data_IF_145245018271
#
_entry.id   IF_145245018271
#
_cell.length_a   1.000
_cell.length_b   1.000
_cell.length_c   1.000
_cell.angle_alpha   90.00
_cell.angle_beta   90.00
_cell.angle_gamma   90.00
#
_symmetry.space_group_name_H-M   'P 1'
#
loop_
_entity.id
_entity.type
_entity.pdbx_description
1 polymer ?
#
# COMPACT_ATOMS: atom_id res chain seq x y z
N UNK A 1 16.66 -5.46 2.86
CA UNK A 1 15.09 -4.98 2.29
C UNK A 1 14.71 -3.55 2.93
N UNK A 2 14.19 -2.69 2.03
CA UNK A 2 13.78 -2.00 2.83
C UNK A 2 11.61 -1.42 2.97
N UNK A 3 11.97 -1.25 4.17
CA UNK A 3 10.41 -1.25 4.52
C UNK A 3 9.49 0.01 4.45
N UNK A 4 8.71 -0.18 4.03
CA UNK A 4 7.74 1.20 4.33
C UNK A 4 7.71 1.42 5.43
N UNK A 5 8.48 3.05 5.11
CA UNK A 5 7.94 3.94 6.50
C UNK A 5 6.58 5.04 6.48
N UNK A 6 5.72 4.62 6.97
CA UNK A 6 4.16 5.62 7.40
C UNK A 6 4.22 6.02 8.82
N UNK A 7 4.91 6.64 9.09
CA UNK A 7 5.32 7.03 10.34
C UNK A 7 4.66 8.73 10.08
N UNK A 8 4.82 9.31 9.60
CA UNK A 8 4.19 10.69 8.98
C UNK A 8 3.55 10.91 7.64
N UNK A 9 2.78 9.42 6.94
CA UNK A 9 2.05 9.52 6.29
C UNK A 9 2.79 8.62 5.36
N UNK A 10 1.89 8.46 4.01
CA UNK A 10 2.74 7.74 2.58
C UNK A 10 2.35 8.99 1.22
N UNK A 11 3.76 8.87 1.13
CA UNK A 11 4.03 9.72 0.09
C UNK A 11 4.54 8.56 -1.39
N UNK A 12 3.66 8.50 -1.78
CA UNK A 12 3.86 7.90 -3.47
C UNK A 12 5.76 7.85 -4.03
N UNK A 13 5.90 9.32 -3.88
CA UNK A 13 6.40 10.04 -4.22
C UNK A 13 7.91 9.53 -4.18
N UNK A 14 8.01 9.45 -2.85
CA UNK A 14 9.75 8.60 -2.40
C UNK A 14 9.60 7.26 -2.20
N UNK A 15 8.89 6.56 -3.25
CA UNK A 15 9.15 4.96 -3.24
C UNK A 15 8.98 4.65 -4.70
N UNK A 16 8.76 6.00 -5.92
CA UNK A 16 8.37 5.77 -7.30
C UNK A 16 9.62 4.62 -7.79
N UNK A 17 10.83 4.55 -7.41
CA UNK A 17 11.56 3.97 -7.73
C UNK A 17 11.45 2.14 -7.57
N UNK A 18 10.83 1.87 -6.63
CA UNK A 18 10.49 0.39 -6.22
C UNK A 18 9.31 0.05 -6.37
N UNK A 19 7.96 1.08 -6.81
CA UNK A 19 6.43 1.13 -6.28
C UNK A 19 6.05 1.46 -7.98
N UNK A 20 5.29 0.25 -8.61
CA UNK A 20 4.73 0.67 -9.81
C UNK A 20 3.06 1.03 -9.69
N UNK A 21 2.76 2.21 -10.60
CA UNK A 21 1.32 2.81 -10.42
C UNK A 21 0.68 1.62 -11.65
N UNK A 22 0.04 1.11 -11.02
CA UNK A 22 -1.23 -0.14 -11.85
C UNK A 22 -2.06 0.84 -12.32
N UNK A 23 -3.24 1.14 -11.17
CA UNK A 23 -4.06 2.30 -11.58
C UNK A 23 -4.54 3.04 -10.63
N UNK A 24 -4.65 4.29 -10.90
CA UNK A 24 -5.26 5.09 -10.50
C UNK A 24 -6.64 5.59 -10.65
N UNK A 25 -7.37 6.27 -9.47
CA UNK A 25 -8.63 6.45 -9.77
C UNK A 25 -8.72 7.96 -8.71
N UNK A 26 -9.87 8.27 -8.47
CA UNK A 26 -10.29 9.31 -7.68
C UNK A 26 -9.91 9.30 -6.12
N UNK A 27 -9.25 9.54 -5.55
CA UNK A 27 -9.09 9.26 -3.59
C UNK A 27 -8.31 7.65 -3.84
N UNK A 28 -8.23 6.92 -4.63
CA UNK A 28 -7.39 5.86 -4.18
C UNK A 28 -6.18 5.66 -5.69
N UNK A 29 -5.55 4.75 -5.50
CA UNK A 29 -4.58 4.01 -6.00
C UNK A 29 -4.01 2.48 -6.35
N UNK A 30 -3.73 1.78 -7.10
CA UNK A 30 -2.88 0.69 -6.61
C UNK A 30 -1.45 0.08 -7.29
N UNK A 31 -0.48 -0.02 -6.85
CA UNK A 31 0.92 0.14 -6.98
C UNK A 31 1.46 -1.46 -6.62
N UNK A 32 2.34 -1.94 -7.88
CA UNK A 32 3.32 -3.21 -7.46
C UNK A 32 4.17 -2.85 -6.81
N UNK A 33 4.46 -3.91 -6.30
CA UNK A 33 6.23 -3.48 -5.30
C UNK A 33 7.10 -4.21 -6.04
N UNK A 34 8.11 -3.28 -6.49
CA UNK A 34 8.82 -4.10 -7.72
C UNK A 34 10.38 -4.15 -6.98
N UNK A 35 10.69 -3.53 -5.60
CA UNK A 35 12.11 -3.62 -5.15
C UNK A 35 12.01 -4.22 -3.83
N UNK A 36 10.63 -5.40 -3.60
CA UNK A 36 10.76 -6.43 -2.68
C UNK A 36 10.34 -5.63 -1.25
N UNK A 37 9.51 -4.33 -1.05
CA UNK A 37 9.42 -3.38 0.10
C UNK A 37 8.85 -4.48 1.29
N UNK A 38 9.52 -4.35 2.67
CA UNK A 38 8.63 -4.68 3.81
C UNK A 38 7.19 -4.04 3.66
N UNK A 39 6.08 -5.35 4.05
CA UNK A 39 5.16 -4.26 4.78
C UNK A 39 5.82 -3.68 5.69
N UNK A 40 4.52 -2.30 6.33
CA UNK A 40 4.71 -1.54 7.56
C UNK A 40 4.16 -2.50 8.85
N UNK A 41 2.87 -3.45 8.41
CA UNK A 41 2.60 -4.07 9.49
C UNK A 41 3.01 -5.12 9.92
N UNK A 42 3.71 -5.81 8.66
CA UNK A 42 4.47 -7.55 9.60
C UNK A 42 5.50 -7.86 8.59
N UNK A 43 6.53 -6.82 8.62
CA UNK A 43 7.52 -7.01 8.33
C UNK A 43 7.96 -7.81 7.18
N UNK A 44 6.91 -8.54 6.13
CA UNK A 44 7.43 -9.21 5.08
C UNK A 44 7.10 -8.87 3.65
N UNK A 45 7.66 -9.08 2.51
CA UNK A 45 7.24 -8.34 1.33
C UNK A 45 6.13 -8.49 1.05
N UNK A 46 5.40 -7.54 0.34
CA UNK A 46 4.28 -7.65 0.00
C UNK A 46 4.25 -7.32 -1.92
N UNK A 47 3.22 -8.18 -2.16
CA UNK A 47 2.76 -7.73 -3.26
C UNK A 47 2.36 -6.88 -4.32
N UNK A 48 1.24 -6.21 -3.45
CA UNK A 48 0.82 -4.88 -3.66
C UNK A 48 -0.14 -3.86 -2.78
N UNK A 49 0.05 -2.59 -3.19
CA UNK A 49 -0.19 -1.79 -2.35
C UNK A 49 -1.46 -1.21 -2.74
N UNK A 50 -2.61 -0.76 -2.16
CA UNK A 50 -3.86 -0.20 -2.31
C UNK A 50 -4.19 0.63 -1.30
N UNK A 51 -4.23 2.24 -2.11
CA UNK A 51 -4.13 3.59 -1.30
C UNK A 51 -5.58 3.66 -0.84
N UNK A 52 -6.16 4.23 -0.50
CA UNK A 52 -7.12 5.16 -0.46
C UNK A 52 -7.13 5.99 0.69
N UNK A 53 -7.79 7.60 0.10
CA UNK A 53 -8.33 8.36 0.67
C UNK A 53 -9.52 8.62 1.38
N UNK A 54 -10.11 7.53 0.97
CA UNK A 54 -11.67 7.93 1.15
C UNK A 54 -12.19 7.22 2.97
N UNK A 55 -13.13 7.71 3.35
CA UNK A 55 -13.39 6.95 4.30
C UNK A 55 -13.93 6.17 4.62
N UNK A 56 -14.54 5.73 3.98
CA UNK A 56 -15.46 4.23 3.73
C UNK A 56 -14.42 3.60 2.37
N UNK A 57 -14.09 2.13 2.90
CA UNK A 57 -14.00 1.07 1.72
C UNK A 57 -14.87 0.35 1.61
N UNK A 58 -14.81 -0.47 0.61
CA UNK A 58 -14.97 -1.54 0.37
C UNK A 58 -14.64 -3.08 -0.47
N UNK A 59 -13.80 -3.63 0.20
CA UNK A 59 -12.91 -4.66 -0.60
C UNK A 59 -13.90 -5.80 -0.75
N UNK A 60 -13.63 -6.37 -2.09
CA UNK A 60 -13.84 -8.12 -2.85
C UNK A 60 -12.52 -8.64 -1.33
N UNK A 61 -13.01 -10.20 -1.59
CA UNK A 61 -12.16 -11.14 -0.93
C UNK A 61 -10.80 -11.09 -1.94
N UNK A 62 -9.32 -10.83 -1.47
CA UNK A 62 -8.68 -10.68 -1.75
C UNK A 62 -8.20 -12.21 -2.27
N UNK A 63 -8.41 -13.10 -1.56
CA UNK A 63 -7.85 -14.33 -1.89
C UNK A 63 -6.75 -14.63 -1.79
N UNK A 64 -6.29 -13.77 -0.73
CA UNK A 64 -4.59 -14.26 -0.04
C UNK A 64 -4.38 -13.48 1.05
N UNK A 65 -3.49 -13.69 1.50
CA UNK A 65 -3.31 -12.83 3.03
C UNK A 65 -3.10 -11.33 2.63
N UNK A 66 -3.73 -10.62 3.28
CA UNK A 66 -3.24 -9.12 3.35
C UNK A 66 -3.12 -8.60 4.78
N UNK A 67 -2.81 -7.26 5.04
CA UNK A 67 -2.44 -6.50 6.03
C UNK A 67 -3.19 -5.16 5.67
N UNK A 68 -3.75 -4.42 6.81
CA UNK A 68 -3.82 -3.17 6.82
C UNK A 68 -3.10 -2.39 7.83
N UNK A 69 -2.55 -1.14 6.95
CA UNK A 69 -2.38 0.16 7.72
C UNK A 69 -3.28 1.25 7.82
N UNK A 70 -2.70 2.22 8.61
CA UNK A 70 -3.52 3.51 8.47
C UNK A 70 -2.79 4.36 8.42
N UNK A 71 -2.65 5.29 7.99
CA UNK A 71 -1.87 6.75 8.40
C UNK A 71 -3.34 7.62 8.81
N UNK A 72 -2.98 9.04 9.01
CA UNK A 72 -3.92 10.00 9.19
C UNK A 72 -4.66 10.26 8.27
N UNK A 73 -4.29 10.29 6.96
CA UNK A 73 -5.00 10.83 5.90
C UNK A 73 -5.55 9.84 4.96
N UNK A 74 -4.76 8.46 5.07
CA UNK A 74 -5.01 7.50 4.13
C UNK A 74 -5.08 5.90 4.80
N UNK A 75 -5.78 4.99 3.94
CA UNK A 75 -5.88 3.71 4.69
C UNK A 75 -5.17 3.22 3.40
N UNK A 76 -3.65 1.91 3.93
CA UNK A 76 -3.29 1.28 2.67
C UNK A 76 -3.70 -0.40 3.37
N UNK A 77 -3.64 -1.00 1.86
CA UNK A 77 -4.29 -2.56 2.15
C UNK A 77 -3.17 -2.59 1.07
N UNK A 78 -1.84 -4.04 1.75
CA UNK A 78 -1.40 -4.55 1.10
C UNK A 78 -1.28 -6.32 1.13
N UNK A 79 -1.21 -6.34 0.38
CA UNK A 79 -1.70 -8.19 -0.14
C UNK A 79 -0.30 -8.67 -0.32
N UNK A 80 -0.22 -9.77 -0.31
CA UNK A 80 0.83 -10.51 0.06
C UNK A 80 1.19 -11.89 -0.62
#
# INVERSE_FOLDING_TARGET
MEQLDISDGFDVHDYRHGLKLLKQDRGTMTLANRDGFACPACGDPFERLFVSERRTNTFGDPGRRFCLARTEQELLLLTH
#
